data_IF_824948542493
#
_entry.id   IF_824948542493
#
_cell.length_a   1.000
_cell.length_b   1.000
_cell.length_c   1.000
_cell.angle_alpha   90.00
_cell.angle_beta   90.00
_cell.angle_gamma   90.00
#
_symmetry.space_group_name_H-M   'P 1'
#
loop_
_entity.id
_entity.type
_entity.pdbx_description
1 polymer ?
#
# COMPACT_ATOMS: atom_id res chain seq x y z
N UNK A 1 4.62 27.56 -2.10
CA UNK A 1 5.13 27.93 -0.20
C UNK A 1 4.52 27.05 0.78
N UNK A 2 5.38 26.03 0.59
CA UNK A 2 5.32 25.22 1.65
C UNK A 2 6.48 24.97 2.86
N UNK A 3 6.35 26.27 3.72
CA UNK A 3 6.97 26.40 5.11
C UNK A 3 7.36 24.60 6.12
N UNK A 4 8.06 24.00 6.23
CA UNK A 4 8.19 23.54 7.15
C UNK A 4 8.09 24.02 8.62
N UNK A 5 7.50 23.40 9.43
CA UNK A 5 7.10 23.94 10.88
C UNK A 5 8.13 23.14 11.74
N UNK A 6 9.57 23.02 11.15
CA UNK A 6 10.64 22.59 12.18
C UNK A 6 10.68 23.02 13.18
N UNK A 7 10.21 24.17 13.99
CA UNK A 7 10.42 24.62 15.23
C UNK A 7 9.03 25.08 16.19
N UNK A 8 7.67 24.69 16.02
CA UNK A 8 6.90 24.82 16.70
C UNK A 8 6.86 23.48 17.97
N UNK A 9 6.79 23.56 19.18
CA UNK A 9 7.34 23.07 19.99
C UNK A 9 5.51 22.17 20.73
N UNK A 10 5.67 20.66 20.59
CA UNK A 10 5.01 19.81 20.74
C UNK A 10 5.26 18.83 20.47
N UNK A 11 4.20 17.11 20.75
CA UNK A 11 4.15 16.25 20.95
C UNK A 11 3.68 15.76 19.58
N UNK A 12 4.55 14.71 18.91
CA UNK A 12 3.59 13.66 18.16
C UNK A 12 3.11 12.50 19.22
N UNK A 13 1.64 12.04 18.45
CA UNK A 13 1.19 10.74 19.53
C UNK A 13 0.43 9.89 18.81
N UNK A 14 0.95 8.77 19.52
CA UNK A 14 -0.45 7.38 18.71
C UNK A 14 -1.23 7.38 19.27
N UNK A 15 -2.60 7.38 18.76
CA UNK A 15 -3.62 7.35 19.32
C UNK A 15 -4.55 5.91 18.94
N UNK A 16 -5.22 5.37 20.06
CA UNK A 16 -5.57 4.08 19.85
C UNK A 16 -6.88 4.39 18.70
N UNK A 17 -7.22 3.36 17.81
CA UNK A 17 -7.87 3.64 17.04
C UNK A 17 -9.52 2.80 17.67
N UNK A 18 -9.76 3.62 18.53
CA UNK A 18 -11.29 4.04 19.03
C UNK A 18 -11.91 5.38 18.37
N UNK A 19 -13.27 4.79 17.67
CA UNK A 19 -13.88 6.10 17.54
C UNK A 19 -14.87 6.70 18.60
N UNK A 20 -15.05 6.65 19.77
CA UNK A 20 -15.30 7.31 20.86
C UNK A 20 -14.35 7.44 21.73
N UNK A 21 -13.09 7.80 21.99
CA UNK A 21 -12.05 8.28 22.79
C UNK A 21 -11.65 9.22 21.72
N UNK A 22 -11.60 9.33 20.05
CA UNK A 22 -11.46 10.24 18.85
C UNK A 22 -11.84 11.07 19.49
N UNK A 23 -13.47 11.03 19.70
CA UNK A 23 -14.47 11.96 19.87
C UNK A 23 -14.43 12.92 21.15
N UNK A 24 -13.60 12.37 22.03
CA UNK A 24 -13.38 12.87 23.39
C UNK A 24 -11.99 13.75 23.17
N UNK A 25 -10.95 12.91 22.39
CA UNK A 25 -9.57 13.83 22.23
C UNK A 25 -10.09 14.88 21.94
N UNK A 26 -11.00 15.28 20.73
CA UNK A 26 -10.57 15.92 19.78
C UNK A 26 -11.85 16.63 20.63
N UNK A 27 -12.71 16.85 21.54
CA UNK A 27 -13.45 17.85 22.63
C UNK A 27 -12.13 18.53 23.45
N UNK A 28 -10.75 17.26 24.08
CA UNK A 28 -9.50 17.99 25.02
C UNK A 28 -8.48 18.81 24.26
N UNK A 29 -8.20 18.09 22.89
CA UNK A 29 -7.32 18.77 22.20
C UNK A 29 -7.80 19.35 20.94
N UNK A 30 -8.75 20.56 20.68
CA UNK A 30 -9.29 20.89 19.64
C UNK A 30 -8.06 21.08 18.85
N UNK A 31 -6.94 21.36 19.31
CA UNK A 31 -5.92 21.88 18.31
C UNK A 31 -4.68 21.14 17.49
N UNK A 32 -5.29 19.79 18.30
CA UNK A 32 -4.34 18.78 17.69
C UNK A 32 -4.26 18.69 15.84
N UNK A 33 -3.60 18.14 15.35
CA UNK A 33 -3.37 18.34 14.00
C UNK A 33 -2.98 16.77 13.48
N UNK A 34 -3.72 15.88 12.45
CA UNK A 34 -3.49 15.43 11.88
C UNK A 34 -1.87 15.03 10.69
N UNK A 35 -1.44 14.71 11.23
CA UNK A 35 0.04 14.37 10.47
C UNK A 35 0.51 13.32 9.44
N UNK A 36 -0.12 13.40 8.04
CA UNK A 36 -0.43 12.50 6.98
C UNK A 36 1.10 11.54 7.06
N UNK A 37 2.03 12.40 7.17
CA UNK A 37 3.73 12.28 6.58
C UNK A 37 4.03 10.94 7.75
N UNK A 38 3.48 11.37 9.01
CA UNK A 38 3.96 10.56 10.04
C UNK A 38 2.93 9.56 11.25
N UNK A 39 1.69 9.50 9.90
CA UNK A 39 0.36 8.83 10.75
C UNK A 39 0.01 9.33 12.17
N UNK A 40 0.68 10.21 12.72
CA UNK A 40 0.54 10.63 14.20
C UNK A 40 -0.44 11.64 14.53
N UNK A 41 -0.81 11.89 15.52
CA UNK A 41 -1.67 13.16 16.27
C UNK A 41 -0.34 14.35 16.17
N UNK A 42 -0.18 15.14 15.79
CA UNK A 42 0.70 16.94 16.73
C UNK A 42 -0.30 17.42 17.51
N UNK A 43 0.15 17.69 18.59
CA UNK A 43 -0.46 18.50 19.72
C UNK A 43 0.54 19.38 19.76
N UNK A 44 -0.02 20.54 19.91
CA UNK A 44 1.05 22.06 19.96
C UNK A 44 1.42 22.28 21.53
N UNK A 45 2.39 22.42 21.94
CA UNK A 45 3.12 22.92 23.10
C UNK A 45 4.36 21.55 23.48
N UNK A 46 4.94 22.74 24.72
CA UNK A 46 6.05 22.33 25.37
C UNK A 46 6.03 20.54 26.51
N UNK A 47 4.76 20.84 26.63
CA UNK A 47 4.29 20.00 28.04
C UNK A 47 2.70 18.87 26.86
N UNK A 48 3.06 19.18 25.75
CA UNK A 48 1.84 18.26 25.33
C UNK A 48 1.46 17.09 25.24
N UNK A 49 3.09 16.23 25.39
CA UNK A 49 3.02 14.42 26.05
C UNK A 49 2.50 14.44 27.68
N UNK A 50 2.94 15.07 28.52
CA UNK A 50 2.54 15.11 30.03
C UNK A 50 0.98 15.26 30.03
N UNK A 51 0.51 16.31 29.01
CA UNK A 51 -1.22 16.50 29.04
C UNK A 51 -2.01 15.88 28.65
N UNK A 52 -1.37 14.63 27.36
CA UNK A 52 -2.15 13.87 26.99
C UNK A 52 -2.00 12.60 27.52
N UNK A 53 -0.76 12.25 28.35
CA UNK A 53 -0.77 11.02 28.69
C UNK A 53 -1.69 11.60 30.22
N UNK A 54 -2.05 12.86 31.05
CA UNK A 54 -2.42 12.82 32.24
C UNK A 54 -4.01 12.46 31.83
N UNK A 55 -4.52 13.50 30.65
CA UNK A 55 -5.50 13.72 29.93
C UNK A 55 -6.02 12.10 30.05
N UNK A 56 -5.45 11.12 29.13
CA UNK A 56 -5.15 9.62 29.41
C UNK A 56 -6.07 8.65 30.61
N UNK A 57 -4.84 9.16 31.61
CA UNK A 57 -4.75 8.37 32.79
C UNK A 57 -6.57 8.58 33.19
N UNK A 58 -6.69 9.77 33.48
CA UNK A 58 -7.87 10.72 33.62
C UNK A 58 -9.18 9.91 33.12
N UNK A 59 -8.94 9.77 31.76
CA UNK A 59 -10.08 8.87 31.05
C UNK A 59 -9.83 7.32 31.10
N UNK A 60 -9.09 7.01 31.60
CA UNK A 60 -8.39 5.37 32.00
C UNK A 60 -9.48 5.17 33.36
N UNK A 61 -8.69 6.01 34.29
CA UNK A 61 -9.34 6.00 35.55
C UNK A 61 -10.54 6.34 35.84
N UNK A 62 -11.42 7.28 35.43
CA UNK A 62 -12.49 7.24 35.63
C UNK A 62 -13.64 6.29 35.00
N UNK A 63 -12.85 5.73 34.15
CA UNK A 63 -14.24 4.37 33.56
C UNK A 63 -13.81 3.35 34.50
N UNK A 64 -12.17 3.01 35.11
CA UNK A 64 -11.99 1.98 35.78
C UNK A 64 -11.00 2.30 36.62
N UNK A 65 -10.72 3.08 37.66
CA UNK A 65 -9.90 3.07 38.88
C UNK A 65 -8.65 1.98 38.93
N UNK A 66 -9.31 0.90 38.79
CA UNK A 66 -8.28 -0.20 39.57
C UNK A 66 -8.45 -1.76 37.97
N UNK A 67 -8.60 -1.62 37.15
CA UNK A 67 -8.35 -2.25 35.35
C UNK A 67 -6.93 -2.33 35.15
N UNK A 68 -5.63 -1.90 35.88
CA UNK A 68 -3.86 -1.83 35.94
C UNK A 68 -3.84 -2.61 36.78
N UNK A 69 -4.63 -2.68 38.01
CA UNK A 69 -4.02 -3.43 38.97
C UNK A 69 -4.74 -5.02 38.73
N UNK A 70 -6.09 -4.97 38.03
CA UNK A 70 -6.34 -6.34 38.11
C UNK A 70 -6.05 -7.08 36.99
N UNK A 71 -5.53 -5.89 35.80
CA UNK A 71 -4.59 -6.56 34.67
C UNK A 71 -3.35 -7.36 34.73
N UNK A 72 -2.27 -6.51 35.90
CA UNK A 72 -1.06 -7.44 36.44
C UNK A 72 -1.19 -8.52 37.29
N UNK A 73 -2.51 -8.47 38.27
CA UNK A 73 -2.83 -9.70 39.22
C UNK A 73 -3.33 -10.82 38.00
N UNK A 74 -3.97 -10.58 37.06
CA UNK A 74 -4.35 -11.33 36.41
C UNK A 74 -3.32 -11.95 35.50
N UNK A 75 -2.20 -11.46 34.73
CA UNK A 75 -1.08 -11.39 34.19
C UNK A 75 -0.17 -12.22 35.28
N UNK A 76 0.08 -12.00 36.49
CA UNK A 76 0.81 -12.81 37.76
C UNK A 76 0.49 -14.21 37.78
N UNK A 77 -1.20 -14.12 37.68
CA UNK A 77 -1.55 -15.83 37.91
C UNK A 77 -1.53 -16.49 36.96
N UNK A 78 -1.59 -15.70 35.63
CA UNK A 78 -1.49 -16.90 34.18
C UNK A 78 -0.86 -16.04 33.55
N UNK A 79 0.88 -16.10 32.98
CA UNK A 79 1.38 -15.02 32.47
C UNK A 79 1.30 -16.41 30.77
N UNK A 80 1.01 -15.20 30.09
CA UNK A 80 1.31 -15.66 28.49
C UNK A 80 3.27 -15.88 28.23
N UNK A 81 3.04 -17.28 28.04
CA UNK A 81 4.14 -17.72 27.76
C UNK A 81 4.48 -18.09 26.52
N UNK A 82 5.30 -16.07 25.72
CA UNK A 82 5.55 -17.00 24.11
C UNK A 82 6.86 -15.77 23.83
N UNK A 83 7.97 -16.12 22.60
CA UNK A 83 8.15 -15.68 22.66
C UNK A 83 8.29 -14.11 21.94
N UNK A 84 7.27 -14.34 21.72
CA UNK A 84 6.73 -12.52 21.05
C UNK A 84 6.35 -11.80 21.67
N UNK A 85 5.95 -12.17 23.59
CA UNK A 85 5.52 -11.16 24.16
C UNK A 85 6.40 -10.97 25.63
N UNK A 86 6.71 -9.69 25.85
CA UNK A 86 7.85 -9.55 26.93
C UNK A 86 6.94 -8.34 27.79
N UNK A 87 6.81 -8.48 29.08
CA UNK A 87 6.45 -7.72 30.35
C UNK A 87 7.37 -6.30 30.87
N UNK A 88 7.42 -6.22 30.72
CA UNK A 88 7.51 -4.46 31.16
C UNK A 88 6.72 -3.62 31.95
N UNK A 89 7.01 -2.36 32.26
CA UNK A 89 5.69 -1.43 32.45
C UNK A 89 4.31 -1.57 31.93
N UNK A 90 4.82 -2.19 31.13
CA UNK A 90 3.39 -2.89 30.25
C UNK A 90 4.01 -3.89 29.39
N UNK A 91 2.67 -4.68 28.83
CA UNK A 91 3.22 -5.58 27.70
C UNK A 91 3.45 -5.22 26.34
N UNK A 92 4.37 -5.46 25.92
CA UNK A 92 5.50 -5.06 24.67
C UNK A 92 5.48 -6.52 23.60
N UNK A 93 5.22 -6.72 22.69
CA UNK A 93 4.46 -7.42 21.69
C UNK A 93 5.78 -7.12 20.46
N UNK A 94 7.02 -7.90 20.38
CA UNK A 94 7.73 -8.10 19.06
C UNK A 94 7.56 -9.09 18.28
N UNK A 95 6.57 -8.40 17.24
CA UNK A 95 5.98 -9.41 16.16
C UNK A 95 6.50 -9.48 14.76
N UNK A 96 6.46 -10.55 13.97
CA UNK A 96 7.05 -10.26 12.81
C UNK A 96 5.73 -9.58 11.55
N UNK A 97 5.58 -8.85 10.80
CA UNK A 97 4.98 -7.94 10.21
C UNK A 97 3.59 -8.90 9.56
N UNK A 98 2.36 -8.92 9.89
CA UNK A 98 1.34 -9.87 9.82
C UNK A 98 0.38 -8.94 9.69
N UNK A 99 -0.58 -9.00 8.27
CA UNK A 99 -1.90 -8.19 8.41
C UNK A 99 -2.70 -8.17 9.32
N UNK A 100 -3.14 -9.84 9.49
CA UNK A 100 -3.85 -10.41 10.72
C UNK A 100 -3.10 -10.10 11.88
N UNK A 101 -2.30 -10.05 12.21
CA UNK A 101 -1.83 -9.61 13.68
C UNK A 101 -2.00 -8.43 13.93
N UNK A 102 -1.80 -7.06 12.94
CA UNK A 102 -2.36 -5.88 13.18
C UNK A 102 -3.93 -5.16 13.01
N UNK A 103 -4.49 -6.43 12.43
CA UNK A 103 -5.63 -6.47 12.55
C UNK A 103 -6.29 -7.07 13.87
N UNK A 104 -5.83 -8.00 14.75
CA UNK A 104 -6.36 -8.17 15.87
C UNK A 104 -5.67 -6.93 17.16
N UNK A 105 -4.51 -6.83 16.82
CA UNK A 105 -3.79 -5.63 17.77
C UNK A 105 -4.82 -4.64 17.72
N UNK A 106 -5.54 -4.41 16.48
CA UNK A 106 -5.81 -2.97 16.48
C UNK A 106 -7.70 -3.20 16.97
N UNK A 107 -7.79 -4.50 17.66
CA UNK A 107 -9.04 -5.04 18.39
C UNK A 107 -9.11 -4.70 19.80
N UNK A 108 -7.80 -5.03 20.27
CA UNK A 108 -7.01 -4.96 21.77
C UNK A 108 -7.61 -3.45 22.01
N UNK A 109 -8.05 -2.96 23.38
CA UNK A 109 -8.35 -1.75 23.48
C UNK A 109 -7.23 -1.02 24.25
N UNK A 110 -6.81 0.51 23.94
CA UNK A 110 -5.74 1.29 23.96
C UNK A 110 -4.32 -0.11 23.87
N UNK A 111 -3.76 -0.54 23.05
CA UNK A 111 -3.02 -0.92 22.01
C UNK A 111 -2.35 0.50 21.24
N UNK A 112 -1.33 0.23 21.62
CA UNK A 112 -0.30 1.29 20.79
C UNK A 112 0.51 0.61 19.97
N UNK A 113 0.74 0.94 18.37
CA UNK A 113 2.46 1.19 18.27
C UNK A 113 3.05 2.20 18.56
N UNK A 114 4.26 1.29 18.89
CA UNK A 114 5.33 2.34 18.90
C UNK A 114 6.27 2.38 17.64
N UNK A 115 6.74 3.09 17.28
CA UNK A 115 7.80 3.26 16.07
C UNK A 115 8.89 3.53 16.15
N UNK A 116 9.57 4.17 17.35
CA UNK A 116 10.85 4.14 17.47
C UNK A 116 11.26 2.87 18.04
N UNK A 117 10.12 1.79 18.82
CA UNK A 117 11.07 0.19 19.25
C UNK A 117 10.26 -0.25 18.12
N UNK A 118 9.47 -0.10 17.30
CA UNK A 118 8.57 -1.18 16.41
C UNK A 118 8.19 -2.39 16.95
N UNK A 119 7.33 -2.01 18.54
CA UNK A 119 6.83 -2.72 19.42
C UNK A 119 5.84 -2.44 19.37
N UNK A 120 4.70 -3.05 19.65
CA UNK A 120 3.40 -2.84 20.07
C UNK A 120 3.02 -2.67 21.18
N UNK A 121 2.84 -1.37 22.55
CA UNK A 121 2.44 -1.42 24.01
C UNK A 121 1.10 -1.86 23.95
N UNK A 122 0.71 -2.77 25.10
CA UNK A 122 -0.57 -3.21 25.71
C UNK A 122 -0.38 -2.66 27.07
N UNK A 123 -1.56 -1.79 27.62
CA UNK A 123 -1.01 -1.88 29.17
C UNK A 123 -1.86 -2.69 29.67
N UNK A 124 -1.44 -2.90 30.78
CA UNK A 124 -1.93 -4.68 31.68
C UNK A 124 -3.33 -4.47 31.95
N UNK A 125 -4.35 -3.69 31.72
CA UNK A 125 -5.80 -3.52 31.98
C UNK A 125 -6.04 -4.15 30.81
N UNK A 126 -5.48 -4.09 29.79
CA UNK A 126 -5.95 -5.14 28.28
C UNK A 126 -5.88 -6.09 28.29
N UNK A 127 -4.65 -7.24 29.36
CA UNK A 127 -4.33 -7.94 29.36
C UNK A 127 -5.67 -9.48 28.86
N UNK A 128 -6.87 -9.35 30.02
CA UNK A 128 -7.55 -10.30 29.36
C UNK A 128 -7.93 -10.38 28.22
N UNK A 129 -8.07 -9.32 27.16
CA UNK A 129 -8.57 -9.31 25.68
C UNK A 129 -7.35 -9.34 24.88
N UNK A 130 -6.16 -9.18 25.47
CA UNK A 130 -4.74 -9.67 24.69
C UNK A 130 -5.37 -10.77 24.72
N UNK A 131 -5.06 -11.63 26.11
CA UNK A 131 -4.95 -12.99 25.89
C UNK A 131 -6.11 -13.53 25.23
N UNK A 132 -6.97 -13.41 25.46
CA UNK A 132 -8.32 -14.14 24.14
C UNK A 132 -7.77 -14.39 23.17
N UNK A 133 -7.17 -13.08 22.38
CA UNK A 133 -6.93 -13.03 20.76
C UNK A 133 -5.32 -13.78 20.64
N UNK A 134 -5.01 -14.29 21.99
CA UNK A 134 -3.49 -14.14 21.54
C UNK A 134 -3.16 -15.43 20.92
N UNK A 135 -4.25 -16.68 21.31
CA UNK A 135 -3.59 -17.64 20.17
C UNK A 135 -3.54 -17.86 18.39
N UNK A 136 -4.71 -16.77 18.36
CA UNK A 136 -4.98 -16.44 16.33
C UNK A 136 -3.41 -15.81 16.16
N UNK A 137 -3.19 -14.51 17.25
CA UNK A 137 -1.96 -13.49 16.86
C UNK A 137 -0.37 -14.80 16.65
N UNK A 138 -0.63 -15.48 17.31
CA UNK A 138 0.92 -16.40 18.18
C UNK A 138 0.90 -17.31 16.62
N UNK A 139 -0.78 -17.52 16.31
CA UNK A 139 -0.63 -19.03 15.33
C UNK A 139 0.08 -17.64 13.90
N UNK A 140 -0.68 -16.28 13.44
CA UNK A 140 -0.21 -15.57 12.83
C UNK A 140 1.29 -15.36 12.62
N UNK A 141 2.14 -15.18 14.25
CA UNK A 141 3.47 -15.08 14.15
C UNK A 141 4.32 -15.82 13.21
N UNK A 142 3.96 -17.00 14.11
CA UNK A 142 4.67 -18.13 13.51
C UNK A 142 4.62 -18.85 11.97
N UNK A 143 3.34 -18.57 11.76
CA UNK A 143 3.07 -18.76 10.13
C UNK A 143 4.28 -17.54 9.60
N UNK A 144 4.63 -16.73 9.92
CA UNK A 144 5.05 -15.26 9.50
C UNK A 144 6.79 -15.14 9.77
N UNK A 145 7.08 -16.24 11.07
CA UNK A 145 8.41 -16.46 10.60
C UNK A 145 9.12 -16.59 9.36
N UNK A 146 10.17 -15.63 9.45
CA UNK A 146 11.19 -15.79 7.88
C UNK A 146 11.48 -16.83 7.76
N UNK A 147 11.70 -17.85 8.56
CA UNK A 147 12.25 -19.70 8.75
C UNK A 147 10.94 -20.08 7.71
N UNK A 148 9.95 -19.90 8.88
CA UNK A 148 8.30 -20.71 7.74
C UNK A 148 7.89 -20.20 6.48
N UNK A 149 8.21 -18.78 6.48
CA UNK A 149 8.07 -18.21 4.72
C UNK A 149 8.98 -18.53 4.16
N UNK A 150 10.58 -19.06 4.49
CA UNK A 150 11.49 -20.00 3.64
C UNK A 150 11.74 -21.46 3.02
N UNK A 151 10.95 -21.89 4.32
CA UNK A 151 10.81 -23.14 4.06
C UNK A 151 9.40 -23.58 3.05
N UNK A 152 8.29 -23.04 3.25
CA UNK A 152 7.19 -22.70 2.28
C UNK A 152 7.61 -22.33 0.89
N UNK A 153 8.77 -21.36 0.81
CA UNK A 153 9.21 -20.94 -0.70
C UNK A 153 10.33 -21.90 -1.23
N UNK A 154 10.99 -23.06 -0.13
CA UNK A 154 11.67 -24.27 -0.54
C UNK A 154 10.69 -24.98 -1.00
N UNK A 155 9.74 -25.52 -0.78
CA UNK A 155 9.00 -26.92 -0.60
C UNK A 155 7.45 -26.23 -1.86
N UNK A 156 7.43 -25.13 -2.20
CA UNK A 156 6.75 -24.71 -3.29
C UNK A 156 7.42 -24.84 -4.46
N UNK A 157 9.19 -24.67 -4.31
CA UNK A 157 9.71 -24.54 -5.22
C UNK A 157 9.50 -25.79 -6.33
N UNK A 158 9.49 -25.26 -7.47
CA UNK A 158 9.29 -25.94 -8.87
C UNK A 158 7.72 -27.05 -8.66
N UNK A 159 6.87 -26.47 -7.71
CA UNK A 159 5.61 -26.56 -8.43
C UNK A 159 4.71 -25.95 -9.74
N UNK A 160 3.87 -26.38 -10.45
CA UNK A 160 3.11 -25.91 -11.21
C UNK A 160 2.96 -25.05 -11.35
N UNK A 161 2.05 -24.58 -10.04
CA UNK A 161 1.71 -23.09 -10.05
C UNK A 161 2.62 -21.62 -10.08
N UNK A 162 3.83 -22.26 -9.14
CA UNK A 162 5.49 -21.31 -9.19
C UNK A 162 6.08 -21.22 -10.80
N UNK A 163 5.68 -21.97 -11.53
CA UNK A 163 6.34 -22.06 -12.90
C UNK A 163 5.57 -21.30 -14.05
N UNK A 164 4.08 -21.74 -13.55
CA UNK A 164 3.06 -20.46 -14.18
C UNK A 164 2.97 -18.80 -13.66
N UNK A 165 3.35 -18.63 -12.62
CA UNK A 165 3.20 -17.27 -11.76
C UNK A 165 4.62 -17.04 -12.32
N UNK A 166 5.46 -17.42 -12.54
CA UNK A 166 7.11 -16.96 -13.24
C UNK A 166 7.13 -16.73 -14.33
N UNK A 167 6.15 -17.45 -15.04
CA UNK A 167 6.17 -17.08 -16.47
C UNK A 167 5.32 -16.07 -16.88
N UNK A 168 4.13 -15.92 -16.02
CA UNK A 168 3.18 -15.26 -15.74
C UNK A 168 4.00 -13.42 -15.21
N UNK A 169 4.89 -13.79 -15.02
CA UNK A 169 5.39 -12.76 -14.03
C UNK A 169 6.53 -12.08 -15.59
N UNK A 170 7.45 -12.86 -16.03
CA UNK A 170 8.56 -12.85 -17.41
C UNK A 170 7.05 -11.92 -18.28
N UNK A 171 5.87 -12.40 -18.38
CA UNK A 171 5.42 -11.96 -19.80
C UNK A 171 5.09 -10.66 -19.27
N UNK A 172 4.74 -10.13 -17.88
CA UNK A 172 4.26 -9.01 -17.77
C UNK A 172 5.08 -8.18 -17.75
N UNK A 173 6.83 -8.28 -17.68
CA UNK A 173 8.18 -7.88 -17.33
C UNK A 173 8.41 -7.65 -19.03
N UNK A 174 7.65 -7.96 -20.15
CA UNK A 174 7.78 -7.74 -21.29
C UNK A 174 6.93 -6.59 -22.06
N UNK A 175 5.85 -6.34 -20.95
CA UNK A 175 4.97 -5.50 -21.46
C UNK A 175 4.30 -5.21 -22.95
N UNK A 176 3.91 -6.74 -23.65
CA UNK A 176 3.38 -6.92 -24.23
C UNK A 176 2.14 -7.32 -24.39
N UNK A 177 1.47 -7.25 -25.19
CA UNK A 177 -0.34 -7.51 -24.56
C UNK A 177 -0.87 -7.73 -26.43
N UNK A 178 -1.52 -9.04 -26.68
CA UNK A 178 -1.94 -9.44 -27.91
C UNK A 178 -3.07 -7.79 -28.30
N UNK A 179 -3.49 -7.97 -29.37
CA UNK A 179 -4.27 -7.16 -29.83
C UNK A 179 -4.66 -7.29 -31.09
N UNK A 180 -5.85 -7.60 -31.78
CA UNK A 180 -6.42 -8.18 -33.04
C UNK A 180 -5.70 -7.27 -33.82
N UNK A 181 -5.31 -8.07 -35.19
CA UNK A 181 -4.86 -7.05 -36.45
C UNK A 181 -5.37 -6.31 -37.29
N UNK A 182 -6.86 -6.90 -37.60
CA UNK A 182 -7.79 -5.94 -38.03
C UNK A 182 -8.29 -4.69 -37.50
N UNK A 183 -8.54 -4.74 -35.86
CA UNK A 183 -8.96 -3.59 -34.99
C UNK A 183 -8.08 -2.95 -33.73
N UNK A 184 -7.28 -2.73 -34.32
CA UNK A 184 -5.83 -2.09 -33.47
C UNK A 184 -6.46 -0.78 -32.41
N UNK A 185 -5.96 -0.90 -30.84
CA UNK A 185 -6.38 0.41 -30.68
C UNK A 185 -5.68 1.63 -30.94
N UNK A 186 -6.38 2.81 -30.69
CA UNK A 186 -5.46 4.08 -30.97
C UNK A 186 -4.06 4.33 -30.38
N UNK A 187 -3.20 3.94 -30.47
CA UNK A 187 -1.99 4.73 -29.79
C UNK A 187 -2.03 5.78 -29.36
N UNK A 188 -1.32 5.63 -27.72
CA UNK A 188 -1.48 7.06 -26.72
C UNK A 188 -2.20 6.98 -26.41
N UNK A 189 -3.91 6.71 -26.90
CA UNK A 189 -4.94 6.20 -25.78
C UNK A 189 -5.17 5.64 -24.54
N UNK A 190 -5.49 6.19 -23.35
CA UNK A 190 -6.13 4.93 -21.89
C UNK A 190 -7.22 4.20 -22.45
N UNK A 191 -6.59 2.95 -22.70
CA UNK A 191 -7.94 1.55 -22.77
C UNK A 191 -7.44 0.27 -21.64
N UNK A 192 -8.71 0.23 -21.68
CA UNK A 192 -8.47 -1.02 -20.40
C UNK A 192 -8.68 -2.06 -21.05
N UNK A 193 -8.05 -3.01 -20.20
CA UNK A 193 -7.64 -4.37 -20.49
C UNK A 193 -8.25 -5.33 -19.31
N UNK A 194 -8.21 -6.57 -19.91
CA UNK A 194 -9.24 -7.82 -18.79
C UNK A 194 -8.01 -7.84 -17.47
N UNK A 195 -6.59 -7.73 -18.29
CA UNK A 195 -5.50 -8.54 -17.54
C UNK A 195 -4.61 -7.60 -16.72
N UNK A 196 -4.48 -6.07 -17.21
CA UNK A 196 -3.49 -5.19 -16.75
C UNK A 196 -4.13 -4.13 -16.56
N UNK A 197 -5.56 -4.02 -16.43
CA UNK A 197 -6.67 -2.72 -16.03
C UNK A 197 -6.22 -2.07 -17.32
N UNK A 198 -6.45 -0.36 -16.90
CA UNK A 198 -6.24 0.88 -17.87
C UNK A 198 -4.63 0.98 -17.90
N UNK A 199 -4.52 0.79 -19.41
CA UNK A 199 -2.98 1.05 -19.76
C UNK A 199 -3.18 1.87 -21.19
N UNK A 200 -1.80 2.48 -21.93
CA UNK A 200 -1.63 3.07 -23.19
C UNK A 200 -0.86 2.80 -23.80
N UNK A 201 -1.32 2.13 -25.31
CA UNK A 201 -0.70 1.47 -26.02
C UNK A 201 0.19 2.49 -27.24
N UNK A 202 1.67 1.66 -27.03
CA UNK A 202 2.66 2.78 -27.64
C UNK A 202 3.42 2.73 -28.82
N UNK A 203 2.96 0.91 -29.04
CA UNK A 203 3.37 0.82 -30.56
C UNK A 203 2.56 -0.67 -31.00
N UNK A 204 2.38 -1.31 -32.03
CA UNK A 204 2.19 -2.35 -32.28
C UNK A 204 3.04 -2.98 -33.49
N UNK A 205 4.04 -4.10 -33.19
CA UNK A 205 4.64 -5.45 -33.49
C UNK A 205 3.48 -6.20 -34.83
N UNK A 206 3.94 -6.67 -35.77
CA UNK A 206 3.60 -7.04 -36.52
C UNK A 206 3.57 -8.76 -36.30
N UNK A 207 4.40 -8.69 -35.49
CA UNK A 207 4.48 -10.20 -34.82
C UNK A 207 2.89 -10.88 -34.25
N UNK A 208 2.89 -11.85 -34.94
CA UNK A 208 1.57 -12.72 -35.11
C UNK A 208 2.02 -13.48 -33.46
N UNK A 209 0.68 -13.65 -32.90
CA UNK A 209 0.60 -14.00 -31.29
C UNK A 209 0.35 -15.26 -31.21
N UNK A 210 1.20 -16.29 -30.57
CA UNK A 210 0.96 -18.16 -31.06
C UNK A 210 -0.02 -18.13 -30.27
N UNK A 211 -0.82 -19.48 -30.76
CA UNK A 211 -2.40 -20.01 -29.87
C UNK A 211 -1.64 -20.54 -28.10
N UNK A 212 -0.74 -20.96 -28.23
CA UNK A 212 -0.06 -21.23 -26.78
C UNK A 212 -0.31 -19.83 -25.70
N UNK A 213 -0.29 -18.89 -26.20
CA UNK A 213 -1.05 -17.48 -24.78
C UNK A 213 -2.26 -17.69 -24.89
N UNK A 214 -2.76 -18.74 -25.68
CA UNK A 214 -4.32 -18.68 -24.57
C UNK A 214 -4.69 -18.89 -23.30
N UNK A 215 -3.88 -19.57 -22.67
CA UNK A 215 -4.08 -19.59 -21.26
C UNK A 215 -4.33 -18.65 -19.87
N UNK A 216 -3.36 -17.59 -20.56
CA UNK A 216 -2.84 -16.22 -20.39
C UNK A 216 -3.81 -15.06 -20.68
N UNK A 217 -4.39 -15.18 -22.24
CA UNK A 217 -5.33 -14.21 -22.84
C UNK A 217 -6.66 -15.05 -23.03
N UNK A 218 -7.31 -15.37 -22.32
CA UNK A 218 -7.93 -16.11 -22.81
C UNK A 218 -9.38 -15.83 -23.76
N UNK A 219 -9.36 -14.16 -24.03
CA UNK A 219 -10.10 -13.39 -24.93
C UNK A 219 -9.71 -14.01 -26.55
N UNK A 220 -8.63 -14.55 -26.47
CA UNK A 220 -8.12 -15.18 -27.41
C UNK A 220 -9.00 -16.30 -27.87
N UNK A 221 -9.23 -17.59 -27.24
CA UNK A 221 -9.95 -18.73 -27.56
C UNK A 221 -11.10 -18.50 -28.27
N UNK A 222 -11.80 -16.97 -27.95
CA UNK A 222 -13.43 -17.05 -28.09
C UNK A 222 -13.59 -16.24 -29.56
N UNK A 223 -12.13 -16.11 -30.13
CA UNK A 223 -12.25 -15.05 -31.45
C UNK A 223 -11.54 -15.71 -32.45
N UNK A 224 -11.77 -15.67 -33.79
CA UNK A 224 -11.50 -16.42 -35.26
C UNK A 224 -10.47 -14.99 -35.53
N UNK A 225 -9.85 -13.94 -35.14
CA UNK A 225 -9.62 -13.03 -35.50
C UNK A 225 -7.56 -13.33 -34.91
N UNK A 226 -6.51 -13.18 -36.02
CA UNK A 226 -5.19 -13.24 -35.80
C UNK A 226 -5.26 -11.76 -35.22
N UNK A 227 -4.10 -11.97 -34.11
CA UNK A 227 -3.54 -11.30 -32.57
C UNK A 227 -2.68 -11.21 -33.14
N UNK A 228 -1.88 -9.90 -33.03
CA UNK A 228 -0.61 -9.22 -33.04
C UNK A 228 0.01 -8.84 -31.49
N UNK A 229 1.29 -8.43 -31.43
CA UNK A 229 1.73 -8.02 -30.21
C UNK A 229 1.90 -6.78 -30.62
N UNK A 230 1.19 -5.76 -29.29
CA UNK A 230 1.16 -4.58 -28.67
C UNK A 230 2.24 -3.89 -27.83
N UNK A 231 2.96 -3.41 -27.65
CA UNK A 231 3.51 -2.87 -26.97
C UNK A 231 3.09 -1.56 -25.80
N UNK A 232 2.82 -1.76 -24.29
CA UNK A 232 2.19 -0.66 -23.29
C UNK A 232 2.82 -0.30 -22.53
N UNK A 233 2.11 0.83 -21.80
CA UNK A 233 2.80 1.39 -20.69
C UNK A 233 2.03 1.54 -19.54
N UNK A 234 1.68 1.55 -18.62
CA UNK A 234 0.78 2.16 -17.56
C UNK A 234 0.53 4.00 -17.64
N UNK A 235 -0.58 4.22 -18.03
CA UNK A 235 -1.27 5.49 -18.14
C UNK A 235 -1.02 6.30 -16.86
N UNK A 236 -0.21 7.47 -17.26
CA UNK A 236 -0.41 8.46 -16.35
C UNK A 236 -1.72 9.15 -15.33
N UNK A 237 -1.40 9.60 -14.31
CA UNK A 237 -2.30 10.11 -13.78
C UNK A 237 -2.94 11.06 -14.29
N UNK A 238 -2.60 12.04 -14.91
CA UNK A 238 -3.03 13.34 -15.63
C UNK A 238 -3.94 12.94 -17.05
N UNK A 239 -3.03 11.63 -17.96
CA UNK A 239 -3.74 11.03 -18.68
C UNK A 239 -5.10 10.59 -18.33
N UNK A 240 -4.98 9.76 -17.24
CA UNK A 240 -6.26 8.84 -16.56
C UNK A 240 -7.57 10.05 -16.45
N UNK A 241 -6.86 11.61 -15.77
CA UNK A 241 -8.14 12.42 -15.99
C UNK A 241 -8.68 12.91 -17.37
N UNK A 242 -7.51 13.12 -18.40
CA UNK A 242 -7.93 13.12 -19.73
C UNK A 242 -8.86 13.07 -20.21
N UNK A 243 -9.13 11.08 -20.14
CA UNK A 243 -10.16 10.47 -20.58
C UNK A 243 -11.41 10.38 -20.45
N UNK A 244 -12.28 10.20 -21.55
CA UNK A 244 -13.47 10.62 -21.10
C UNK A 244 -14.05 9.14 -21.71
N UNK A 245 -14.84 8.76 -19.90
CA UNK A 245 -15.88 7.20 -19.77
C UNK A 245 -16.54 7.07 -21.24
N UNK A 246 -16.37 5.54 -21.27
CA UNK A 246 -17.56 4.65 -22.09
C UNK A 246 -18.37 5.24 -22.22
N UNK A 247 -19.78 5.44 -22.72
CA UNK A 247 -21.17 5.89 -23.04
C UNK A 247 -21.74 4.34 -23.00
N UNK A 248 -20.87 3.64 -23.53
CA UNK A 248 -21.70 2.29 -23.58
C UNK A 248 -20.80 1.01 -22.97
N UNK A 249 -21.42 -0.20 -22.77
CA UNK A 249 -20.40 -1.03 -21.85
C UNK A 249 -19.73 -1.62 -22.96
N UNK A 250 -18.68 -2.12 -22.09
CA UNK A 250 -17.23 -2.95 -22.93
C UNK A 250 -17.89 -4.10 -23.47
N UNK A 251 -17.14 -3.78 -25.01
CA UNK A 251 -16.87 -5.12 -25.85
C UNK A 251 -15.59 -6.01 -25.68
N UNK A 252 -15.95 -7.06 -24.99
CA UNK A 252 -14.64 -7.51 -24.61
C UNK A 252 -14.04 -8.47 -25.94
N UNK A 253 -14.94 -8.49 -26.82
CA UNK A 253 -14.40 -9.22 -27.79
C UNK A 253 -12.91 -8.73 -28.43
N UNK A 254 -12.75 -7.40 -28.61
CA UNK A 254 -11.24 -7.51 -28.76
C UNK A 254 -9.90 -7.39 -27.58
N UNK A 255 -10.25 -8.18 -26.59
CA UNK A 255 -9.76 -7.90 -25.32
C UNK A 255 -9.86 -6.70 -24.67
N UNK A 256 -9.46 -5.50 -25.25
CA UNK A 256 -9.15 -3.78 -24.85
C UNK A 256 -11.02 -3.35 -25.21
N UNK A 257 -10.95 -2.12 -24.44
CA UNK A 257 -12.07 -1.60 -24.29
C UNK A 257 -11.84 -0.12 -23.63
N UNK A 258 -12.82 0.92 -24.39
CA UNK A 258 -12.51 2.63 -23.53
C UNK A 258 -13.32 2.19 -22.42
N UNK A 259 -12.16 2.84 -21.30
CA UNK A 259 -12.64 2.36 -19.77
C UNK A 259 -14.01 3.23 -19.21
N UNK A 260 -14.42 2.69 -18.47
CA UNK A 260 -15.73 3.00 -17.84
C UNK A 260 -15.21 3.88 -16.87
N UNK A 261 -16.08 4.01 -15.76
CA UNK A 261 -16.04 5.39 -14.68
C UNK A 261 -15.54 5.06 -13.38
N UNK A 262 -16.00 3.92 -13.42
CA UNK A 262 -15.92 2.83 -12.44
C UNK A 262 -14.17 2.30 -12.23
N UNK A 263 -13.59 1.49 -13.21
CA UNK A 263 -12.32 1.25 -13.79
C UNK A 263 -11.45 2.45 -13.69
N UNK A 264 -11.83 3.72 -14.32
CA UNK A 264 -11.16 4.85 -14.22
C UNK A 264 -10.34 5.45 -12.16
N UNK A 265 -11.92 5.36 -11.67
CA UNK A 265 -11.56 5.53 -10.43
C UNK A 265 -10.91 4.30 -9.76
N UNK A 266 -10.55 3.50 -9.80
CA UNK A 266 -9.85 2.12 -9.06
C UNK A 266 -8.54 2.81 -9.46
N UNK A 267 -8.38 2.53 -11.05
CA UNK A 267 -7.26 3.03 -11.24
C UNK A 267 -6.58 4.60 -10.65
N UNK A 268 -7.33 5.87 -11.00
CA UNK A 268 -6.67 6.98 -10.08
C UNK A 268 -6.52 6.60 -8.62
N UNK A 269 -6.99 5.72 -7.83
CA UNK A 269 -6.63 5.25 -6.39
C UNK A 269 -5.62 4.90 -6.56
N UNK A 270 -4.54 4.14 -7.62
CA UNK A 270 -3.68 3.78 -6.64
C UNK A 270 -2.37 4.29 -6.62
N UNK A 271 -1.89 4.17 -5.11
CA UNK A 271 -0.70 4.70 -4.64
C UNK A 271 0.22 5.08 -6.06
N UNK A 272 1.00 4.18 -6.53
CA UNK A 272 2.06 4.10 -7.68
C UNK A 272 1.74 5.08 -8.63
N UNK A 273 0.65 5.68 -8.69
CA UNK A 273 0.67 6.25 -9.75
C UNK A 273 1.04 8.12 -9.65
N UNK A 274 0.44 7.82 -7.82
CA UNK A 274 1.14 9.61 -6.90
C UNK A 274 2.52 9.86 -6.79
N UNK A 275 3.16 8.63 -6.69
CA UNK A 275 4.47 8.57 -6.76
C UNK A 275 5.18 8.55 -7.74
N UNK A 276 5.05 8.04 -9.59
CA UNK A 276 5.41 8.70 -10.60
C UNK A 276 5.38 10.16 -10.63
N UNK A 277 4.19 10.42 -10.23
CA UNK A 277 4.06 12.13 -10.87
C UNK A 277 5.03 13.71 -9.98
N UNK A 278 6.37 12.27 -9.27
CA UNK A 278 7.40 13.45 -8.72
C UNK A 278 8.55 13.55 -9.19
N UNK A 279 8.47 12.16 -10.58
CA UNK A 279 9.83 12.53 -11.00
C UNK A 279 9.60 12.76 -12.87
N UNK A 280 9.57 14.60 -13.11
CA UNK A 280 9.33 14.98 -14.07
C UNK A 280 10.79 14.54 -14.93
N UNK A 281 10.49 13.80 -16.03
CA UNK A 281 11.71 14.04 -16.89
C UNK A 281 11.53 15.29 -17.35
N UNK A 282 12.69 15.83 -16.72
CA UNK A 282 13.56 17.45 -17.75
C UNK A 282 14.32 16.65 -18.64
N UNK A 283 13.16 17.14 -19.48
CA UNK A 283 13.53 17.50 -21.01
C UNK A 283 14.41 18.57 -21.30
N UNK A 284 15.77 18.49 -20.43
CA UNK A 284 17.13 19.62 -20.94
C UNK A 284 17.02 19.90 -22.30
N UNK A 285 16.13 20.31 -23.63
CA UNK A 285 16.33 20.30 -24.60
C UNK A 285 17.72 21.28 -24.72
N UNK A 286 18.33 20.75 -25.23
CA UNK A 286 20.00 21.74 -25.45
C UNK A 286 19.86 22.47 -27.18
N UNK A 287 19.44 23.65 -27.01
CA UNK A 287 19.73 24.56 -27.93
C UNK A 287 20.80 24.35 -28.36
N UNK A 288 20.81 24.30 -30.23
CA UNK A 288 22.50 24.91 -30.92
C UNK A 288 22.29 26.72 -30.49
N UNK A 289 23.83 26.48 -29.68
CA UNK A 289 24.08 27.86 -30.15
C UNK A 289 25.04 27.93 -31.93
N UNK A 290 24.38 28.69 -32.64
CA UNK A 290 25.33 29.33 -33.55
C UNK A 290 26.64 29.83 -33.15
N UNK A 291 27.21 29.96 -33.35
CA UNK A 291 28.64 30.39 -33.71
C UNK A 291 29.36 29.86 -34.88
N UNK A 292 29.21 30.33 -35.73
CA UNK A 292 29.98 30.07 -37.30
C UNK A 292 31.32 30.80 -37.34
N UNK A 293 32.00 30.37 -37.68
CA UNK A 293 33.47 30.60 -38.94
C UNK A 293 34.62 31.35 -37.37
N UNK A 294 35.54 30.36 -36.99
CA UNK A 294 36.98 30.87 -37.66
C UNK A 294 37.40 29.48 -38.31
N UNK A 295 37.55 29.87 -39.46
CA UNK A 295 38.59 30.43 -40.10
C UNK A 295 39.95 29.39 -40.09
N UNK A 296 40.75 29.43 -41.09
CA UNK A 296 42.07 28.52 -41.29
C UNK A 296 41.71 27.04 -42.27
N UNK A 297 42.34 27.10 -43.28
CA UNK A 297 43.61 27.91 -44.15
C UNK A 297 43.74 27.49 -45.84
N UNK A 298 43.78 28.05 -46.66
CA UNK A 298 44.93 28.67 -47.40
C UNK A 298 45.08 27.60 -48.78
N UNK A 299 45.14 27.80 -49.79
CA UNK A 299 45.76 27.00 -50.86
C UNK A 299 44.72 25.86 -51.12
#
# INVERSE_FOLDING_TARGET
>A
MSGEPSNRPGAYISFPYDRTMLGEFRRAFPRAIWSDDRRNWFIPGKTADRRFTRWMDGQLSERDPFGESKGRDAYDFDPIGSPYLEAGDDLCLRTPFSRTIVEELRQVPWARWDDNSRTWHVPFRSYEELRKRWPVIEAAARRNEPDARKQRRLASRGSAEELEARSRSVERRRRRYPVPAVFPPRLGRAVSTETYGVIIFIGISQEIVPRTFSCSYPFMNNSLMEFVWASWRPATLPELISVWPARTGPDHCSGWWLPDLEELRVSRKQPELKSAGARHPVLIGRLPTRDDQMHIDRF
#
